data_IF_362879013500
#
_entry.id   IF_362879013500
#
_cell.length_a   1.000
_cell.length_b   1.000
_cell.length_c   1.000
_cell.angle_alpha   90.00
_cell.angle_beta   90.00
_cell.angle_gamma   90.00
#
_symmetry.space_group_name_H-M   'P 1'
#
loop_
_entity.id
_entity.type
_entity.pdbx_description
1 polymer ?
#
# COMPACT_ATOMS: atom_id res chain seq x y z
N UNK A 1 18.78 -26.85 7.26
CA UNK A 1 19.05 -26.24 8.37
C UNK A 1 17.55 -25.76 8.91
N UNK A 2 16.58 -25.31 8.40
CA UNK A 2 15.40 -24.67 8.69
C UNK A 2 14.47 -26.05 9.55
N UNK A 3 14.38 -26.97 8.90
CA UNK A 3 13.98 -28.10 9.48
C UNK A 3 14.66 -28.67 10.55
N UNK A 4 15.66 -28.75 10.98
CA UNK A 4 16.50 -28.97 12.22
C UNK A 4 15.94 -27.61 13.57
N UNK A 5 15.68 -27.08 12.70
CA UNK A 5 15.23 -25.89 13.81
C UNK A 5 13.72 -25.70 14.12
N UNK A 6 13.38 -27.07 13.98
CA UNK A 6 11.23 -26.93 14.14
C UNK A 6 10.79 -26.52 12.93
N UNK A 7 10.95 -26.21 12.19
CA UNK A 7 10.26 -25.91 11.06
C UNK A 7 9.63 -26.81 10.45
N UNK A 8 8.63 -26.94 10.71
CA UNK A 8 7.19 -27.78 9.73
C UNK A 8 7.26 -27.12 8.25
N UNK A 9 7.75 -28.50 7.40
CA UNK A 9 7.44 -28.13 5.69
C UNK A 9 6.33 -28.30 5.09
N UNK A 10 5.28 -28.59 5.73
CA UNK A 10 3.66 -28.83 5.68
C UNK A 10 2.72 -27.49 6.10
N UNK A 11 3.61 -26.59 7.12
CA UNK A 11 2.60 -25.60 7.66
C UNK A 11 3.79 -24.57 7.08
N UNK A 12 4.75 -24.70 6.65
CA UNK A 12 6.01 -23.47 6.12
C UNK A 12 6.11 -23.64 4.92
N UNK A 13 5.79 -22.19 4.32
CA UNK A 13 5.73 -21.85 2.92
C UNK A 13 7.51 -21.62 2.65
N UNK A 14 8.34 -22.39 2.17
CA UNK A 14 9.71 -22.29 2.24
C UNK A 14 10.19 -22.09 0.57
N UNK A 15 10.66 -21.18 0.01
CA UNK A 15 10.88 -20.88 -1.45
C UNK A 15 12.04 -20.27 -1.77
N UNK A 16 12.67 -20.47 -3.18
CA UNK A 16 13.45 -19.78 -3.51
C UNK A 16 13.11 -18.28 -4.35
N UNK A 17 13.70 -17.20 -3.98
CA UNK A 17 12.59 -16.13 -4.07
C UNK A 17 12.91 -15.87 -5.82
N UNK A 18 14.03 -16.42 -6.59
CA UNK A 18 14.32 -16.66 -7.87
C UNK A 18 12.88 -17.57 -8.49
N UNK A 19 11.97 -18.29 -8.06
CA UNK A 19 11.44 -18.65 -8.20
C UNK A 19 10.48 -18.15 -7.99
N UNK A 20 10.42 -17.45 -7.90
CA UNK A 20 8.32 -16.00 -7.63
C UNK A 20 8.60 -15.10 -8.43
N UNK A 21 8.35 -15.01 -9.91
CA UNK A 21 8.15 -13.92 -10.73
C UNK A 21 7.57 -13.07 -10.33
N UNK A 22 6.48 -12.79 -9.10
CA UNK A 22 5.52 -12.14 -8.87
C UNK A 22 6.34 -10.95 -8.33
N UNK A 23 7.26 -11.66 -7.19
CA UNK A 23 8.19 -10.69 -5.94
C UNK A 23 8.82 -9.62 -6.97
N UNK A 24 9.28 -9.88 -8.01
CA UNK A 24 10.41 -8.91 -8.94
C UNK A 24 9.27 -7.92 -9.57
N UNK A 25 8.40 -8.44 -10.15
CA UNK A 25 7.22 -7.59 -10.62
C UNK A 25 7.08 -6.91 -10.13
N UNK A 26 6.33 -6.87 -8.61
CA UNK A 26 5.73 -6.33 -7.56
C UNK A 26 6.76 -5.00 -7.08
N UNK A 27 8.37 -5.42 -6.86
CA UNK A 27 9.32 -4.55 -6.85
C UNK A 27 9.32 -3.60 -7.74
N UNK A 28 9.08 -4.18 -9.10
CA UNK A 28 9.12 -3.00 -10.18
C UNK A 28 8.42 -2.55 -10.57
N UNK A 29 6.82 -2.61 -9.89
CA UNK A 29 5.72 -1.47 -9.62
C UNK A 29 5.95 -0.61 -8.61
N UNK A 30 6.48 -1.12 -7.53
CA UNK A 30 7.01 -0.62 -6.50
C UNK A 30 7.53 0.73 -6.78
N UNK A 31 8.50 0.45 -7.56
CA UNK A 31 9.59 0.91 -7.74
C UNK A 31 9.40 2.01 -8.46
N UNK A 32 8.56 2.38 -9.10
CA UNK A 32 7.44 3.40 -9.56
C UNK A 32 6.97 4.74 -8.60
N UNK A 33 7.52 4.56 -7.92
CA UNK A 33 7.08 5.33 -6.01
C UNK A 33 8.05 5.88 -5.44
N UNK A 34 9.17 5.35 -5.91
CA UNK A 34 10.70 6.24 -5.54
C UNK A 34 11.24 6.61 -6.46
N UNK A 35 12.29 7.37 -5.96
CA UNK A 35 13.69 7.58 -6.57
C UNK A 35 15.24 7.77 -6.39
N UNK A 36 15.65 7.76 -7.05
CA UNK A 36 17.48 7.86 -6.73
C UNK A 36 17.89 8.46 -5.54
N UNK A 37 17.07 9.54 -5.45
CA UNK A 37 17.61 10.42 -4.14
C UNK A 37 17.15 10.04 -2.48
N UNK A 38 15.81 8.93 -2.88
CA UNK A 38 15.26 8.41 -1.29
C UNK A 38 16.54 6.97 -0.89
N UNK A 39 16.58 6.36 -2.38
CA UNK A 39 17.77 5.65 -2.06
C UNK A 39 18.98 5.83 -1.71
N UNK A 40 19.42 7.07 -2.00
CA UNK A 40 20.63 7.64 -1.60
C UNK A 40 20.53 8.14 -0.34
N UNK A 41 19.78 8.67 0.27
CA UNK A 41 19.28 8.90 1.95
C UNK A 41 19.36 7.88 2.66
N UNK A 42 18.28 6.86 2.29
CA UNK A 42 18.25 5.34 2.97
C UNK A 42 19.27 4.78 2.91
N UNK A 43 19.97 4.27 1.73
CA UNK A 43 20.96 3.43 1.67
C UNK A 43 22.54 3.92 1.26
N UNK A 44 22.45 5.08 1.36
CA UNK A 44 24.07 5.85 0.76
C UNK A 44 24.55 5.29 -0.57
N UNK A 45 23.65 5.44 -1.58
CA UNK A 45 23.46 5.15 -2.81
C UNK A 45 24.58 6.36 -3.35
N UNK A 46 25.76 6.36 -5.33
CA UNK A 46 25.36 7.51 -5.04
C UNK A 46 25.85 7.22 -7.19
N UNK A 47 26.26 7.48 -7.67
CA UNK A 47 26.45 7.85 -9.23
C UNK A 47 27.36 6.57 -9.28
N UNK A 48 28.16 5.71 -8.70
CA UNK A 48 28.66 4.86 -8.78
C UNK A 48 28.23 3.45 -8.56
N UNK A 49 26.79 3.71 -7.69
CA UNK A 49 26.54 2.62 -7.58
C UNK A 49 25.72 1.64 -8.49
N UNK A 50 26.19 0.23 -8.81
CA UNK A 50 25.83 -0.52 -9.65
C UNK A 50 24.20 -1.16 -9.94
N UNK A 51 23.62 -0.70 -10.89
CA UNK A 51 21.76 -1.31 -10.97
C UNK A 51 21.53 -2.40 -10.08
N UNK A 52 21.62 -3.50 -10.09
CA UNK A 52 21.85 -4.04 -9.23
C UNK A 52 21.55 -3.59 -7.81
N UNK A 53 22.60 -3.50 -7.05
CA UNK A 53 22.54 -2.61 -5.95
C UNK A 53 21.23 -2.33 -5.96
N UNK A 54 20.94 -1.43 -6.75
CA UNK A 54 19.96 -0.50 -6.89
C UNK A 54 18.52 -1.36 -6.53
N UNK A 55 18.52 -2.49 -7.47
CA UNK A 55 17.25 -3.08 -7.63
C UNK A 55 16.92 -4.14 -6.42
N UNK A 56 18.10 -4.57 -5.66
CA UNK A 56 17.94 -5.37 -4.64
C UNK A 56 16.70 -4.70 -3.54
N UNK A 57 17.03 -3.53 -3.03
CA UNK A 57 16.08 -3.28 -2.20
C UNK A 57 14.70 -3.35 -2.53
N UNK A 58 14.24 -3.34 -3.58
CA UNK A 58 12.95 -3.04 -4.88
C UNK A 58 12.03 -4.47 -4.38
N UNK A 59 13.16 -5.74 -5.00
CA UNK A 59 13.31 -6.76 -4.81
C UNK A 59 12.70 -7.33 -3.54
N UNK A 60 13.21 -6.96 -2.44
CA UNK A 60 13.19 -7.48 -1.07
C UNK A 60 11.55 -6.49 -0.69
N UNK A 61 11.61 -5.53 -0.84
CA UNK A 61 9.98 -5.38 -0.98
C UNK A 61 8.49 -6.00 -1.51
N UNK A 62 9.05 -5.78 -2.68
CA UNK A 62 8.47 -6.74 -3.46
C UNK A 62 8.19 -8.28 -2.17
N UNK A 63 8.69 -8.85 -2.20
CA UNK A 63 9.23 -10.10 -1.16
C UNK A 63 8.26 -10.13 0.13
N UNK A 64 8.63 -8.84 0.53
CA UNK A 64 8.02 -8.33 2.21
C UNK A 64 6.41 -8.51 1.71
N UNK A 65 6.05 -7.75 0.67
CA UNK A 65 4.49 -7.41 0.52
C UNK A 65 3.83 -8.08 -0.60
N UNK A 66 4.40 -9.23 -1.43
CA UNK A 66 3.55 -10.05 -1.88
C UNK A 66 3.00 -11.48 -1.32
N UNK A 67 2.81 -11.79 0.13
CA UNK A 67 1.98 -12.69 0.91
C UNK A 67 0.84 -12.22 1.03
N UNK A 68 0.59 -10.82 1.13
CA UNK A 68 -0.85 -9.98 0.75
C UNK A 68 -1.60 -10.22 -0.74
N UNK A 69 -1.18 -10.95 -1.58
CA UNK A 69 -1.87 -10.83 -2.64
C UNK A 69 -2.51 -12.09 -2.84
N UNK A 70 -3.27 -11.93 -3.49
CA UNK A 70 -4.96 -12.95 -3.18
C UNK A 70 -4.48 -14.65 -3.24
N UNK A 71 -3.51 -14.15 -4.44
CA UNK A 71 -2.80 -15.96 -4.83
C UNK A 71 -1.60 -16.40 -3.54
N UNK A 72 -2.14 -16.04 -3.17
CA UNK A 72 -0.43 -15.35 -1.46
C UNK A 72 -1.26 -15.88 -0.31
N UNK A 73 -2.58 -15.77 -0.04
CA UNK A 73 -3.39 -15.61 1.72
C UNK A 73 -3.94 -14.24 1.30
N UNK A 74 -4.05 -13.09 0.43
CA UNK A 74 -4.91 -11.69 0.65
C UNK A 74 -3.92 -10.99 1.45
N UNK A 75 -4.98 -10.32 1.84
CA UNK A 75 -5.16 -8.85 2.30
C UNK A 75 -5.18 -9.54 4.14
N UNK A 76 -3.39 -9.36 4.39
CA UNK A 76 -3.66 -9.78 6.04
C UNK A 76 -2.22 -8.90 6.60
N UNK A 77 -2.26 -8.63 7.39
CA UNK A 77 -0.87 -8.02 8.59
C UNK A 77 -0.06 -9.10 7.99
N UNK A 78 1.26 -8.32 8.05
CA UNK A 78 2.87 -9.09 8.01
C UNK A 78 3.63 -8.92 8.76
N UNK A 79 4.01 -9.52 9.45
CA UNK A 79 5.22 -9.32 10.67
C UNK A 79 6.25 -10.15 9.81
N UNK A 80 7.31 -9.30 10.20
CA UNK A 80 8.71 -9.87 9.27
C UNK A 80 9.69 -9.59 10.89
N UNK A 81 10.10 -10.87 10.63
CA UNK A 81 11.47 -10.64 11.99
C UNK A 81 12.72 -10.60 11.73
N UNK A 82 13.37 -9.65 11.86
CA UNK A 82 14.43 -9.40 11.17
C UNK A 82 15.54 -9.10 12.16
N UNK A 83 16.58 -8.52 11.65
CA UNK A 83 17.89 -8.13 12.95
C UNK A 83 17.62 -6.31 12.30
N UNK A 84 18.30 -5.37 13.41
CA UNK A 84 17.70 -3.99 13.49
C UNK A 84 18.83 -3.46 11.98
N UNK A 85 19.55 -4.16 11.05
CA UNK A 85 20.14 -3.85 10.27
C UNK A 85 19.07 -3.67 8.68
N UNK A 86 18.13 -4.55 9.33
CA UNK A 86 16.53 -4.81 7.91
C UNK A 86 16.35 -3.24 8.40
N UNK A 87 16.09 -2.69 9.16
CA UNK A 87 14.79 -1.54 9.21
C UNK A 87 14.84 -0.78 8.31
N UNK A 88 16.03 -0.23 7.36
CA UNK A 88 16.40 0.32 6.08
C UNK A 88 15.04 -0.14 5.06
N UNK A 89 15.11 -1.41 5.18
CA UNK A 89 14.17 -2.08 3.71
C UNK A 89 12.55 -2.03 4.71
N UNK A 90 12.62 -1.95 5.86
CA UNK A 90 11.22 -1.56 6.35
C UNK A 90 10.82 -0.74 6.43
N UNK A 91 11.36 0.34 6.50
CA UNK A 91 11.39 1.67 6.18
C UNK A 91 10.74 2.10 4.85
N UNK A 92 11.82 1.71 4.17
CA UNK A 92 11.04 1.63 2.51
C UNK A 92 9.58 0.60 2.02
N UNK A 93 9.83 -0.26 2.84
CA UNK A 93 8.51 -1.09 2.54
C UNK A 93 7.08 -0.51 2.66
N UNK A 94 7.35 0.02 4.28
CA UNK A 94 6.37 0.87 4.24
C UNK A 94 5.92 2.18 3.73
N UNK A 95 6.46 2.67 3.47
CA UNK A 95 6.62 4.18 2.53
C UNK A 95 6.08 4.00 1.33
N UNK A 96 6.40 2.71 0.20
CA UNK A 96 6.23 2.24 -0.69
C UNK A 96 4.68 1.77 -0.91
N UNK A 97 4.52 0.65 -0.07
CA UNK A 97 3.41 0.53 0.07
C UNK A 97 2.02 1.46 0.10
N UNK A 98 2.39 2.56 0.92
CA UNK A 98 1.61 3.73 1.50
C UNK A 98 1.68 4.80 0.37
N UNK A 99 2.52 4.74 -0.71
CA UNK A 99 2.18 5.79 -1.04
C UNK A 99 1.91 5.14 -2.68
N UNK A 100 1.46 3.90 -3.21
CA UNK A 100 1.25 2.91 -4.04
C UNK A 100 -0.36 2.71 -4.02
N UNK A 101 -1.07 2.67 -2.89
CA UNK A 101 -1.96 3.01 -2.47
C UNK A 101 -2.90 3.92 -3.25
N UNK A 102 -4.11 3.90 -3.68
CA UNK A 102 -4.97 4.90 -3.88
C UNK A 102 -5.85 5.68 -2.59
N UNK A 103 -6.20 5.34 -2.02
CA UNK A 103 -6.98 5.98 -0.67
C UNK A 103 -5.53 6.14 0.45
N UNK A 104 -5.51 7.85 1.03
CA UNK A 104 -4.58 7.79 2.08
C UNK A 104 -5.71 8.01 3.02
N UNK A 105 -4.84 7.65 4.28
CA UNK A 105 -5.93 7.89 5.61
C UNK A 105 -4.83 8.76 6.13
N UNK A 106 -5.39 9.66 6.65
CA UNK A 106 -4.74 10.77 7.78
C UNK A 106 -5.27 11.18 8.99
N UNK A 107 -5.08 11.79 10.03
CA UNK A 107 -5.53 12.73 10.70
C UNK A 107 -6.10 13.54 10.66
N UNK A 108 -7.16 14.18 10.70
CA UNK A 108 -7.81 15.76 10.16
C UNK A 108 -7.43 16.34 11.52
N UNK A 109 -7.35 17.39 10.78
CA UNK A 109 -6.26 19.16 11.77
C UNK A 109 -7.44 19.22 12.91
N UNK A 110 -8.82 19.18 12.25
CA UNK A 110 -10.00 19.76 12.98
C UNK A 110 -10.60 18.40 14.00
N UNK A 111 -10.98 17.21 13.60
CA UNK A 111 -10.94 15.65 14.34
C UNK A 111 -11.29 14.69 13.51
N UNK A 112 -10.88 13.88 13.86
CA UNK A 112 -10.74 12.61 13.36
C UNK A 112 -10.54 12.08 12.46
N UNK A 113 -10.58 11.29 11.40
CA UNK A 113 -9.82 10.58 10.02
C UNK A 113 -10.29 11.62 8.35
N UNK A 114 -9.75 11.52 8.31
CA UNK A 114 -9.65 12.24 6.70
C UNK A 114 -9.05 11.02 5.30
N UNK A 115 -10.11 10.39 4.61
CA UNK A 115 -9.84 9.99 3.43
C UNK A 115 -9.34 11.03 2.58
N UNK A 116 -8.44 10.68 1.73
CA UNK A 116 -8.09 11.41 0.27
C UNK A 116 -7.74 10.62 -0.95
N UNK A 117 -7.81 10.67 -2.29
CA UNK A 117 -7.31 10.02 -3.14
C UNK A 117 -6.29 10.47 -3.93
N UNK A 118 -5.07 9.77 -4.35
CA UNK A 118 -4.23 9.90 -5.01
C UNK A 118 -4.87 9.16 -6.41
N UNK A 119 -4.67 10.28 -7.49
CA UNK A 119 -5.08 9.66 -8.99
C UNK A 119 -3.43 9.59 -9.26
N UNK A 120 -2.90 8.13 -10.51
CA UNK A 120 -1.90 8.28 -10.66
C UNK A 120 -2.42 7.66 -12.52
N UNK A 121 -1.47 7.59 -13.14
CA UNK A 121 -1.57 6.89 -14.49
C UNK A 121 -2.10 5.53 -14.27
N UNK A 122 -1.58 4.71 -13.34
CA UNK A 122 -2.26 3.40 -13.50
C UNK A 122 -3.50 3.09 -13.08
N UNK A 123 -4.26 4.58 -12.30
CA UNK A 123 -5.68 4.49 -11.91
C UNK A 123 -6.18 5.63 -12.56
N UNK A 124 -5.93 5.59 -13.76
CA UNK A 124 -6.59 6.67 -14.90
C UNK A 124 -7.68 6.31 -15.51
N UNK A 125 -7.77 4.92 -15.79
CA UNK A 125 -9.04 4.16 -16.26
C UNK A 125 -10.31 4.11 -15.42
N UNK A 126 -9.81 4.21 -14.03
CA UNK A 126 -10.53 3.80 -12.76
C UNK A 126 -11.59 5.10 -12.66
N UNK A 127 -10.86 6.16 -13.07
CA UNK A 127 -10.94 7.64 -12.32
C UNK A 127 -11.26 8.71 -13.53
N UNK A 128 -11.47 7.69 -14.89
CA UNK A 128 -11.52 8.93 -15.89
C UNK A 128 -10.40 10.17 -15.85
N UNK A 129 -9.27 10.12 -16.01
CA UNK A 129 -8.82 10.90 -16.23
C UNK A 129 -9.01 11.32 -18.10
N UNK A 130 -9.54 12.74 -18.18
CA UNK A 130 -9.77 13.39 -19.33
C UNK A 130 -8.20 13.99 -19.97
N UNK A 131 -8.03 13.93 -21.64
CA UNK A 131 -6.80 14.46 -22.50
C UNK A 131 -6.32 15.44 -22.00
N UNK A 132 -7.06 16.44 -20.74
CA UNK A 132 -6.35 17.31 -20.38
C UNK A 132 -5.82 17.16 -19.27
N UNK A 133 -5.62 15.92 -17.83
CA UNK A 133 -4.93 15.76 -17.47
C UNK A 133 -5.86 15.77 -15.96
N UNK A 134 -7.32 16.15 -16.29
CA UNK A 134 -8.12 15.96 -15.58
C UNK A 134 -9.35 15.31 -15.10
N UNK A 135 -9.64 14.81 -13.86
CA UNK A 135 -10.29 13.49 -13.69
C UNK A 135 -11.61 13.70 -13.87
N UNK A 136 -12.52 12.85 -14.52
CA UNK A 136 -13.61 12.75 -14.62
C UNK A 136 -14.52 12.87 -13.44
N UNK A 137 -15.45 14.34 -13.05
CA UNK A 137 -15.82 14.13 -11.70
C UNK A 137 -16.67 13.49 -11.30
N UNK A 138 -17.59 12.38 -12.75
CA UNK A 138 -18.46 11.91 -12.32
C UNK A 138 -18.06 10.70 -11.26
N UNK A 139 -17.12 9.88 -12.22
CA UNK A 139 -16.28 8.76 -11.81
C UNK A 139 -15.56 8.68 -10.39
N UNK A 140 -15.26 10.28 -10.01
CA UNK A 140 -14.40 10.15 -8.63
C UNK A 140 -15.65 10.18 -7.53
N UNK A 141 -16.75 10.80 -7.94
CA UNK A 141 -18.07 11.04 -7.49
C UNK A 141 -18.54 9.30 -6.83
N UNK A 142 -18.48 8.90 -7.91
CA UNK A 142 -19.21 7.48 -7.48
C UNK A 142 -18.34 6.61 -7.10
N UNK A 143 -16.69 7.00 -7.04
CA UNK A 143 -15.85 6.27 -6.08
C UNK A 143 -15.65 6.48 -4.65
N UNK A 144 -16.36 7.98 -4.64
CA UNK A 144 -16.32 8.21 -2.93
C UNK A 144 -17.74 8.08 -2.72
N UNK A 145 -18.75 7.57 -3.62
CA UNK A 145 -20.13 7.25 -2.49
C UNK A 145 -19.90 5.39 -2.10
N UNK A 146 -18.76 5.05 -2.89
CA UNK A 146 -18.22 3.81 -2.21
C UNK A 146 -17.62 3.13 -0.84
N UNK A 147 -16.44 4.74 -1.01
CA UNK A 147 -16.01 4.87 -0.09
C UNK A 147 -16.42 5.11 1.51
N UNK A 148 -17.94 6.34 1.14
CA UNK A 148 -18.88 6.70 2.32
C UNK A 148 -19.74 5.26 2.62
N UNK A 149 -19.73 4.61 1.93
CA UNK A 149 -20.63 3.39 2.23
C UNK A 149 -19.74 1.90 2.80
N UNK A 150 -18.66 2.31 2.08
CA UNK A 150 -17.77 1.06 3.53
C UNK A 150 -17.41 1.61 4.59
N UNK A 151 -17.54 3.14 5.28
CA UNK A 151 -17.03 3.22 6.10
C UNK A 151 -18.66 3.32 7.18
N UNK A 152 -19.55 3.35 6.07
CA UNK A 152 -21.08 3.36 6.79
C UNK A 152 -21.05 1.89 7.54
N UNK A 153 -20.52 0.84 6.97
CA UNK A 153 -20.68 -0.36 7.34
C UNK A 153 -19.99 -0.89 8.61
N UNK A 154 -18.66 0.23 8.63
CA UNK A 154 -18.34 0.50 10.20
C UNK A 154 -18.49 1.10 11.25
N UNK A 155 -20.29 1.53 10.81
CA UNK A 155 -21.46 1.95 11.80
C UNK A 155 -20.72 3.24 11.82
N UNK A 156 -20.25 4.16 11.02
CA UNK A 156 -20.02 5.71 11.12
C UNK A 156 -21.39 6.38 10.16
N UNK A 157 -21.52 7.35 11.13
CA UNK A 157 -22.78 8.09 10.85
C UNK A 157 -22.78 9.61 10.37
N UNK A 158 -21.51 10.32 10.74
CA UNK A 158 -21.32 11.59 10.58
C UNK A 158 -20.08 12.02 9.63
N UNK A 159 -20.55 11.33 8.42
CA UNK A 159 -19.48 11.06 7.38
C UNK A 159 -19.82 12.32 6.36
N UNK A 160 -18.95 13.29 6.04
CA UNK A 160 -18.90 14.20 5.19
C UNK A 160 -17.88 13.79 3.97
N UNK A 161 -18.76 13.79 3.13
CA UNK A 161 -17.92 13.70 1.72
C UNK A 161 -17.77 14.49 0.75
N UNK A 162 -16.56 14.90 0.24
CA UNK A 162 -16.55 16.45 -0.63
C UNK A 162 -15.27 15.62 -1.86
N UNK A 163 -16.27 15.26 -2.82
CA UNK A 163 -15.66 14.62 -4.04
C UNK A 163 -15.27 15.53 -4.69
N UNK A 164 -15.63 16.62 -5.14
CA UNK A 164 -14.83 18.23 -5.80
C UNK A 164 -13.56 18.38 -4.97
N UNK A 165 -13.11 17.92 -3.96
CA UNK A 165 -11.53 18.05 -3.31
C UNK A 165 -11.40 16.67 -3.14
N UNK A 166 -11.98 15.65 -3.65
CA UNK A 166 -11.43 14.38 -3.66
C UNK A 166 -10.99 13.91 -2.17
N UNK A 167 -11.80 14.07 -1.29
CA UNK A 167 -11.83 13.55 0.66
C UNK A 167 -13.27 13.15 0.92
N UNK A 168 -12.78 12.10 1.95
CA UNK A 168 -14.00 12.21 2.81
C UNK A 168 -13.54 12.16 4.28
N UNK A 169 -14.00 13.07 4.91
CA UNK A 169 -14.14 13.29 6.55
C UNK A 169 -14.94 12.60 7.57
N UNK A 170 -13.97 12.25 8.43
CA UNK A 170 -14.87 10.75 9.37
C UNK A 170 -14.75 11.91 10.70
N UNK A 171 -15.63 12.34 11.34
CA UNK A 171 -15.27 13.21 12.77
C UNK A 171 -15.22 12.45 13.66
N UNK A 172 -16.23 11.48 13.52
CA UNK A 172 -16.27 10.63 15.24
C UNK A 172 -15.37 9.61 15.17
N UNK A 173 -14.53 9.29 14.41
CA UNK A 173 -13.41 8.09 14.55
C UNK A 173 -12.28 8.42 15.09
N UNK A 174 -11.82 8.06 15.77
CA UNK A 174 -10.62 7.99 16.65
C UNK A 174 -9.60 6.72 16.28
N UNK A 175 -8.22 6.94 17.29
CA UNK A 175 -7.39 6.13 16.92
C UNK A 175 -7.34 4.59 16.88
N UNK A 176 -8.55 4.34 17.80
CA UNK A 176 -9.37 2.92 17.54
C UNK A 176 -9.63 2.51 16.12
N UNK A 177 -10.11 3.19 15.62
CA UNK A 177 -10.87 2.74 14.57
C UNK A 177 -10.13 2.69 13.02
N UNK A 178 -8.85 3.47 13.46
CA UNK A 178 -7.92 3.81 11.85
C UNK A 178 -7.71 2.18 11.29
N UNK A 179 -7.56 1.57 12.36
CA UNK A 179 -6.74 0.08 11.39
C UNK A 179 -8.47 -0.33 10.41
N UNK A 180 -9.69 -0.46 11.14
CA UNK A 180 -10.42 -0.58 10.48
C UNK A 180 -11.16 -0.17 9.09
N UNK A 181 -11.07 0.92 9.26
CA UNK A 181 -11.12 2.09 8.07
C UNK A 181 -10.25 1.87 7.39
N UNK A 182 -8.50 1.62 7.66
CA UNK A 182 -8.06 1.58 6.56
C UNK A 182 -7.64 0.14 6.27
N UNK A 183 -8.39 -0.76 6.73
CA UNK A 183 -8.86 -2.32 6.51
C UNK A 183 -9.90 -2.61 4.70
N UNK A 184 -10.96 -1.41 5.25
CA UNK A 184 -12.21 -1.15 4.33
C UNK A 184 -11.65 -0.75 3.72
N UNK A 185 -10.80 0.43 3.32
CA UNK A 185 -10.24 1.19 2.26
C UNK A 185 -9.53 0.42 1.14
N UNK A 186 -8.58 -0.27 1.53
CA UNK A 186 -7.81 -1.46 1.02
C UNK A 186 -8.46 -2.68 0.19
N UNK A 187 -9.65 -2.84 1.08
CA UNK A 187 -10.37 -3.99 0.43
C UNK A 187 -10.94 -3.24 -0.90
N UNK A 188 -12.30 -2.15 -0.62
CA UNK A 188 -12.50 -1.39 -1.86
C UNK A 188 -11.61 -1.04 -2.80
N UNK A 189 -10.51 -0.53 -2.53
CA UNK A 189 -9.17 -0.10 -3.57
C UNK A 189 -9.21 -1.80 -4.14
N UNK A 190 -8.79 -2.59 -3.87
CA UNK A 190 -8.76 -3.94 -4.41
C UNK A 190 -9.90 -4.20 -5.68
N UNK A 191 -11.30 -4.29 -4.83
CA UNK A 191 -12.48 -4.20 -5.77
C UNK A 191 -12.32 -3.32 -7.01
N UNK A 192 -11.71 -2.29 -6.67
CA UNK A 192 -11.21 -1.35 -7.95
C UNK A 192 -10.10 -1.77 -8.60
N UNK A 193 -9.77 -2.35 -8.48
CA UNK A 193 -8.29 -2.85 -9.52
C UNK A 193 -7.05 -2.76 -8.40
N UNK A 194 -7.00 -1.45 -7.76
CA UNK A 194 -5.78 -1.35 -7.14
C UNK A 194 -4.91 -1.92 -6.52
N UNK A 195 -4.28 -1.97 -5.73
CA UNK A 195 -3.24 -3.18 -5.32
C UNK A 195 -3.50 -2.78 -4.03
N UNK A 196 -3.77 -2.21 -3.08
CA UNK A 196 -4.49 -2.07 -1.55
C UNK A 196 -3.50 -2.93 -0.76
N UNK A 197 -2.51 -2.53 -0.88
CA UNK A 197 -1.23 -3.23 0.41
C UNK A 197 -1.12 -2.62 1.56
N UNK A 198 -1.08 -3.43 2.71
CA UNK A 198 -0.78 -3.46 3.92
C UNK A 198 0.17 -3.09 4.21
N UNK A 199 0.70 -1.97 4.82
CA UNK A 199 2.10 -1.77 5.49
C UNK A 199 2.68 -2.80 6.46
N UNK A 200 3.51 -3.63 6.44
CA UNK A 200 4.17 -4.55 7.22
C UNK A 200 3.89 -3.91 8.66
N UNK A 201 3.92 -4.69 9.86
CA UNK A 201 3.49 -3.86 11.04
C UNK A 201 4.93 -3.58 11.58
N UNK A 202 5.30 -2.74 12.43
CA UNK A 202 6.63 -2.21 13.42
C UNK A 202 6.85 -2.83 14.61
#
# INVERSE_FOLDING_TARGET
HYAALGLDPEKTNVYFQSTRPVVQRLGFQLGKRTNLSEFEAIYGFGGETNLAHVQAPLVQVGDILHPQLDEHGGLRPIVVPVGVDQDPHLRLTRGLAAKTNWFNLRASSSRGWLVSLSVHDENAEVFGQLPNGRVDKAKVAAVFDRVVKAVEELGFSDIVSSPKQGTVHIPSATNRDKHSIRMALLRLERALGGPGLLAPAS
#
